data_IF_100667973808
#
_entry.id   IF_100667973808
#
_cell.length_a   1.000
_cell.length_b   1.000
_cell.length_c   1.000
_cell.angle_alpha   90.00
_cell.angle_beta   90.00
_cell.angle_gamma   90.00
#
_symmetry.space_group_name_H-M   'P 1'
#
loop_
_entity.id
_entity.type
_entity.pdbx_description
1 polymer ?
#
# COMPACT_ATOMS: atom_id res chain seq x y z
N UNK A 1 -53.47 8.17 -19.46
CA UNK A 1 -52.63 6.45 -19.14
C UNK A 1 -53.62 5.41 -19.62
N UNK A 2 -53.20 4.13 -19.96
CA UNK A 2 -54.46 3.32 -20.17
C UNK A 2 -53.40 1.36 -19.71
N UNK A 3 -54.49 1.00 -18.93
CA UNK A 3 -54.19 0.06 -19.00
C UNK A 3 -54.89 -1.76 -19.46
N UNK A 4 -55.71 -1.21 -20.72
CA UNK A 4 -56.36 -2.16 -21.29
C UNK A 4 -55.15 -3.06 -22.52
N UNK A 5 -55.60 -3.80 -22.60
CA UNK A 5 -54.93 -4.29 -24.66
C UNK A 5 -55.21 -4.08 -25.63
N UNK A 6 -56.31 -3.19 -25.99
CA UNK A 6 -56.85 -2.54 -27.15
C UNK A 6 -57.42 -1.05 -27.24
N UNK A 7 -56.52 -0.10 -27.83
CA UNK A 7 -57.38 1.05 -27.76
C UNK A 7 -58.28 1.28 -28.59
N UNK A 8 -59.52 2.03 -27.72
CA UNK A 8 -60.98 2.19 -28.04
C UNK A 8 -60.98 2.78 -29.30
N UNK A 9 -62.16 2.96 -30.04
CA UNK A 9 -62.52 3.70 -30.54
C UNK A 9 -62.19 5.10 -30.57
N UNK A 10 -61.89 5.51 -31.58
CA UNK A 10 -61.72 7.05 -31.71
C UNK A 10 -59.87 7.34 -31.09
N UNK A 11 -59.44 6.84 -30.27
CA UNK A 11 -58.31 6.71 -29.72
C UNK A 11 -56.84 5.70 -30.51
N UNK A 12 -55.43 6.28 -29.96
CA UNK A 12 -54.63 5.46 -30.81
C UNK A 12 -53.47 5.29 -29.38
N UNK A 13 -52.91 4.42 -29.51
CA UNK A 13 -51.20 4.30 -28.82
C UNK A 13 -50.22 5.54 -29.20
N UNK A 14 -49.59 6.09 -27.65
CA UNK A 14 -48.71 7.08 -28.34
C UNK A 14 -47.55 6.10 -28.24
N UNK A 15 -46.90 5.74 -30.03
CA UNK A 15 -45.93 4.96 -29.85
C UNK A 15 -45.51 5.60 -31.25
N UNK A 16 -45.85 6.64 -31.70
CA UNK A 16 -45.11 7.61 -33.35
C UNK A 16 -45.89 7.13 -34.34
N UNK A 17 -46.23 6.48 -33.92
CA UNK A 17 -47.38 5.73 -35.18
C UNK A 17 -48.87 6.87 -35.65
N UNK A 18 -49.11 6.86 -36.57
CA UNK A 18 -50.53 7.50 -37.02
C UNK A 18 -50.49 9.01 -36.27
N UNK A 19 -49.29 10.00 -36.45
CA UNK A 19 -48.79 11.28 -35.60
C UNK A 19 -49.26 11.04 -34.31
N UNK A 20 -48.94 10.27 -34.01
CA UNK A 20 -49.07 10.47 -32.20
C UNK A 20 -47.35 10.40 -31.79
N UNK A 21 -47.06 11.22 -30.61
CA UNK A 21 -45.31 10.76 -30.07
C UNK A 21 -45.51 9.75 -29.75
N UNK A 22 -43.58 9.41 -29.68
CA UNK A 22 -43.65 7.96 -29.03
C UNK A 22 -43.46 8.49 -27.79
N UNK A 23 -44.25 7.78 -27.03
CA UNK A 23 -44.12 7.82 -25.07
C UNK A 23 -43.97 6.67 -24.91
N UNK A 24 -43.59 5.46 -25.44
CA UNK A 24 -42.83 4.82 -24.49
C UNK A 24 -41.64 4.60 -23.94
N UNK A 25 -41.21 3.92 -22.98
CA UNK A 25 -40.33 4.23 -21.69
C UNK A 25 -39.95 5.24 -21.46
N UNK A 26 -40.70 6.58 -21.71
CA UNK A 26 -40.26 8.04 -20.78
C UNK A 26 -41.48 8.48 -20.18
N UNK A 27 -40.36 8.49 -19.02
CA UNK A 27 -41.00 9.53 -18.12
C UNK A 27 -41.94 11.31 -18.64
N UNK A 28 -43.15 11.64 -18.55
CA UNK A 28 -43.67 13.15 -18.92
C UNK A 28 -43.15 14.08 -17.76
N UNK A 29 -42.62 14.88 -18.37
CA UNK A 29 -42.39 16.11 -18.17
C UNK A 29 -43.35 17.24 -18.46
N UNK A 30 -43.40 18.08 -17.88
CA UNK A 30 -44.19 19.73 -18.47
C UNK A 30 -43.28 20.08 -18.62
N UNK A 31 -42.93 21.18 -19.88
CA UNK A 31 -42.09 22.42 -20.25
C UNK A 31 -42.89 23.18 -19.50
N UNK A 32 -41.98 24.81 -19.51
CA UNK A 32 -42.73 26.10 -18.87
C UNK A 32 -43.71 26.51 -19.82
N UNK A 33 -43.12 26.55 -21.39
CA UNK A 33 -44.01 26.87 -22.91
C UNK A 33 -44.64 26.17 -23.42
N UNK A 34 -45.37 26.67 -24.48
CA UNK A 34 -46.04 25.18 -25.44
C UNK A 34 -45.40 25.13 -26.05
N UNK A 35 -43.90 25.92 -26.70
CA UNK A 35 -43.36 25.44 -27.56
C UNK A 35 -41.94 24.78 -27.15
N UNK A 36 -41.97 24.64 -26.02
CA UNK A 36 -40.83 23.88 -25.36
C UNK A 36 -41.03 22.19 -25.33
N UNK A 37 -42.06 21.53 -26.53
CA UNK A 37 -42.85 20.64 -26.80
C UNK A 37 -41.24 19.87 -27.30
N UNK A 38 -41.11 18.59 -26.79
CA UNK A 38 -40.03 17.53 -27.70
C UNK A 38 -39.80 16.30 -26.51
N UNK A 39 -38.81 15.65 -26.73
CA UNK A 39 -38.81 14.58 -26.19
C UNK A 39 -36.47 14.32 -26.14
N UNK A 40 -36.28 14.13 -24.75
CA UNK A 40 -35.18 13.25 -24.47
C UNK A 40 -33.96 12.69 -25.33
N UNK A 41 -33.12 12.44 -25.61
CA UNK A 41 -32.47 11.54 -26.58
C UNK A 41 -32.81 9.76 -26.70
N UNK A 42 -32.94 9.66 -25.11
CA UNK A 42 -32.45 8.48 -24.46
C UNK A 42 -33.79 7.85 -23.86
N UNK A 43 -34.38 7.02 -24.35
CA UNK A 43 -35.76 6.71 -23.85
C UNK A 43 -35.22 5.46 -22.26
N UNK A 44 -35.74 5.10 -21.58
CA UNK A 44 -35.63 4.08 -20.88
C UNK A 44 -34.95 2.69 -21.14
N UNK A 45 -34.61 1.51 -20.62
CA UNK A 45 -34.08 0.83 -21.16
C UNK A 45 -33.92 -0.78 -20.49
N UNK A 46 -34.17 -1.75 -20.56
CA UNK A 46 -34.51 -3.00 -20.13
C UNK A 46 -36.08 -3.73 -20.02
N UNK A 47 -35.92 -4.51 -19.15
CA UNK A 47 -37.55 -5.46 -19.87
C UNK A 47 -38.55 -4.71 -18.81
N UNK A 48 -39.65 -5.31 -19.32
CA UNK A 48 -40.85 -5.24 -18.33
C UNK A 48 -40.58 -4.60 -16.62
N UNK A 49 -39.66 -5.74 -15.91
CA UNK A 49 -39.65 -5.94 -14.39
C UNK A 49 -38.53 -5.19 -14.26
N UNK A 50 -37.91 -4.89 -15.25
CA UNK A 50 -36.29 -4.26 -14.50
C UNK A 50 -35.86 -3.07 -15.60
N UNK A 51 -36.80 -2.01 -15.76
CA UNK A 51 -36.22 -1.08 -16.25
C UNK A 51 -34.79 -0.20 -15.80
N UNK A 52 -33.75 0.30 -16.57
CA UNK A 52 -32.86 0.77 -16.28
C UNK A 52 -32.83 2.58 -16.99
N UNK A 53 -31.59 3.52 -16.17
CA UNK A 53 -31.89 4.57 -17.06
C UNK A 53 -30.21 4.60 -15.95
N UNK A 54 -29.14 4.68 -17.09
CA UNK A 54 -27.97 4.58 -16.42
C UNK A 54 -27.55 6.31 -17.18
N UNK A 55 -27.16 6.95 -16.16
CA UNK A 55 -25.77 8.30 -15.92
C UNK A 55 -24.39 8.05 -15.55
N UNK A 56 -23.78 8.25 -16.86
CA UNK A 56 -22.42 8.55 -16.31
C UNK A 56 -21.52 9.77 -15.76
N UNK A 57 -21.12 9.71 -14.81
CA UNK A 57 -20.67 10.93 -13.80
C UNK A 57 -19.79 11.62 -15.12
N UNK A 58 -18.99 12.56 -14.37
CA UNK A 58 -17.83 13.19 -15.23
C UNK A 58 -16.81 12.29 -14.65
N UNK A 59 -15.94 12.06 -15.44
CA UNK A 59 -14.44 11.72 -14.95
C UNK A 59 -13.55 12.69 -13.66
N UNK A 60 -13.43 11.97 -12.78
CA UNK A 60 -12.93 12.70 -11.84
C UNK A 60 -11.83 11.82 -11.04
N UNK A 61 -10.73 12.87 -10.57
CA UNK A 61 -9.73 12.04 -9.14
C UNK A 61 -9.91 12.48 -8.04
N UNK A 62 -9.65 12.13 -6.98
CA UNK A 62 -10.06 11.77 -5.84
C UNK A 62 -8.73 12.93 -4.89
N UNK A 63 -7.80 13.33 -5.79
CA UNK A 63 -6.46 14.57 -5.38
C UNK A 63 -6.31 13.78 -3.97
N UNK A 64 -6.04 12.38 -3.56
CA UNK A 64 -5.45 11.83 -2.82
C UNK A 64 -4.13 12.04 -2.59
N UNK A 65 -4.06 12.77 -1.42
CA UNK A 65 -2.05 13.40 -0.95
C UNK A 65 -1.52 12.21 0.24
N UNK A 66 -0.88 11.39 0.17
CA UNK A 66 -0.19 10.75 1.15
C UNK A 66 1.03 11.02 1.28
N UNK A 67 1.22 11.69 3.16
CA UNK A 67 2.13 11.98 3.40
C UNK A 67 2.81 11.03 4.45
N UNK A 68 4.42 10.88 4.52
CA UNK A 68 4.74 9.87 4.85
C UNK A 68 5.61 10.79 5.82
N UNK A 69 5.92 11.08 6.52
CA UNK A 69 6.73 11.62 7.49
C UNK A 69 8.23 11.22 7.93
N UNK A 70 9.12 12.24 7.73
CA UNK A 70 10.40 11.39 7.99
C UNK A 70 10.48 10.78 9.46
N UNK A 71 11.32 9.50 9.64
CA UNK A 71 11.50 8.64 10.49
C UNK A 71 12.53 8.56 10.96
N UNK A 72 13.29 8.90 11.95
CA UNK A 72 14.43 8.73 12.43
C UNK A 72 14.80 7.08 13.20
N UNK A 73 15.46 6.04 12.31
CA UNK A 73 15.74 5.09 13.40
C UNK A 73 16.23 5.21 14.60
N UNK A 74 14.91 4.47 15.35
CA UNK A 74 15.03 4.46 17.09
C UNK A 74 15.65 3.02 17.80
N UNK A 75 16.55 2.74 18.60
CA UNK A 75 16.61 1.99 19.62
C UNK A 75 15.64 0.76 19.63
N UNK A 76 14.55 1.03 19.72
CA UNK A 76 13.34 0.20 19.96
C UNK A 76 13.07 -0.51 18.29
N UNK A 77 13.53 -0.06 17.34
CA UNK A 77 13.23 -0.71 15.80
C UNK A 77 14.19 -1.54 15.39
N UNK A 78 15.22 -1.76 16.59
CA UNK A 78 16.00 -2.46 16.08
C UNK A 78 16.15 -3.86 16.69
N UNK A 79 16.07 -5.22 16.04
CA UNK A 79 16.05 -6.24 16.88
C UNK A 79 17.10 -6.70 17.51
N UNK A 80 16.93 -7.07 19.03
CA UNK A 80 18.01 -7.12 19.96
C UNK A 80 19.40 -8.26 19.55
N UNK A 81 20.37 -7.32 19.41
CA UNK A 81 21.90 -8.00 18.85
C UNK A 81 22.45 -7.46 19.91
N UNK A 82 23.48 -8.58 20.02
CA UNK A 82 24.98 -8.11 20.51
C UNK A 82 26.10 -8.53 19.74
N UNK A 83 26.86 -7.81 19.30
CA UNK A 83 28.27 -7.82 18.54
C UNK A 83 29.41 -8.65 19.64
N UNK A 84 30.35 -9.66 19.13
CA UNK A 84 31.53 -9.78 19.87
C UNK A 84 32.34 -9.67 18.61
N UNK A 85 33.11 -8.79 18.62
CA UNK A 85 34.47 -8.13 17.88
C UNK A 85 35.64 -7.82 18.41
N UNK A 86 36.77 -8.51 17.61
CA UNK A 86 38.01 -8.04 18.28
C UNK A 86 38.19 -9.58 18.22
N UNK A 87 39.96 -9.60 18.09
CA UNK A 87 40.71 -10.70 18.61
C UNK A 87 40.16 -11.43 19.92
N UNK A 88 40.24 -12.35 19.52
CA UNK A 88 40.20 -13.20 21.33
C UNK A 88 41.25 -13.44 22.30
N UNK A 89 41.47 -12.79 22.86
CA UNK A 89 42.66 -13.33 24.17
C UNK A 89 42.50 -14.24 25.22
N UNK A 90 43.53 -15.00 25.24
CA UNK A 90 43.15 -15.67 26.42
C UNK A 90 44.90 -15.16 27.24
N UNK A 91 44.69 -15.17 28.37
CA UNK A 91 45.38 -14.55 29.89
C UNK A 91 47.04 -15.01 29.37
N UNK A 92 47.20 -15.91 28.45
CA UNK A 92 48.49 -16.84 28.51
C UNK A 92 48.94 -17.03 27.07
N UNK A 93 47.97 -16.69 26.17
CA UNK A 93 48.13 -17.31 24.76
C UNK A 93 47.84 -16.37 23.50
N UNK A 94 47.62 -15.08 23.68
CA UNK A 94 47.26 -14.24 22.55
C UNK A 94 45.76 -14.88 21.54
N UNK A 95 45.91 -14.59 20.60
CA UNK A 95 45.16 -14.90 19.43
C UNK A 95 45.24 -16.35 18.83
N UNK A 96 46.22 -17.19 19.80
CA UNK A 96 46.71 -18.43 18.29
C UNK A 96 45.35 -19.39 18.57
N UNK A 97 44.78 -19.99 17.65
CA UNK A 97 43.81 -21.07 17.52
C UNK A 97 44.29 -22.34 17.92
N UNK A 98 45.39 -23.05 18.05
CA UNK A 98 45.65 -24.07 18.56
C UNK A 98 47.49 -24.51 18.85
N UNK A 99 47.54 -25.14 19.95
CA UNK A 99 48.65 -25.96 20.38
C UNK A 99 48.84 -27.21 19.30
N UNK A 100 49.69 -26.45 18.11
CA UNK A 100 50.84 -28.03 17.63
C UNK A 100 52.37 -27.96 17.97
N UNK A 101 52.12 -29.06 18.92
CA UNK A 101 53.35 -30.01 18.96
C UNK A 101 54.11 -30.89 18.51
N UNK A 102 54.73 -30.12 17.14
CA UNK A 102 55.31 -30.84 16.15
C UNK A 102 57.01 -30.98 17.23
N UNK A 103 57.24 -32.37 17.87
CA UNK A 103 58.57 -32.48 17.77
C UNK A 103 59.45 -32.56 16.89
N UNK A 104 60.07 -31.20 16.47
CA UNK A 104 61.16 -31.69 14.78
C UNK A 104 62.69 -31.91 15.84
N UNK A 105 62.95 -32.92 15.18
CA UNK A 105 64.15 -33.45 16.28
C UNK A 105 65.48 -32.12 15.51
N UNK A 106 66.05 -31.71 16.39
CA UNK A 106 66.70 -30.51 16.33
C UNK A 106 66.59 -28.88 15.94
N UNK A 107 65.26 -28.95 15.74
CA UNK A 107 64.95 -27.53 16.01
C UNK A 107 64.48 -26.81 17.89
N UNK A 108 66.17 -26.18 17.84
CA UNK A 108 64.95 -24.87 18.90
C UNK A 108 64.24 -23.86 18.64
N UNK A 109 63.42 -24.03 17.48
CA UNK A 109 62.46 -22.94 17.70
C UNK A 109 61.35 -23.09 19.08
N UNK A 110 61.91 -22.57 19.63
CA UNK A 110 60.69 -22.12 20.64
C UNK A 110 60.41 -20.72 20.49
N UNK A 111 59.15 -20.62 19.44
CA UNK A 111 58.95 -19.94 19.13
C UNK A 111 58.32 -19.08 20.47
N UNK A 112 59.46 -18.02 20.80
CA UNK A 112 59.83 -16.93 22.02
C UNK A 112 58.23 -16.59 22.83
N UNK A 113 57.45 -17.37 22.68
CA UNK A 113 55.97 -17.23 23.70
C UNK A 113 56.13 -15.89 25.02
N UNK A 114 57.56 -15.43 25.74
CA UNK A 114 58.23 -14.75 26.07
C UNK A 114 58.13 -13.09 25.59
N UNK A 115 58.39 -13.04 24.32
CA UNK A 115 57.95 -11.59 23.88
C UNK A 115 55.89 -11.03 23.99
N UNK A 116 54.86 -12.04 23.59
CA UNK A 116 53.97 -11.85 23.25
C UNK A 116 53.22 -11.96 24.77
N UNK A 117 53.80 -12.52 25.58
CA UNK A 117 53.58 -12.33 26.88
C UNK A 117 53.31 -10.86 27.61
N UNK A 118 54.92 -10.38 27.04
CA UNK A 118 54.80 -9.52 27.92
C UNK A 118 54.22 -7.86 27.30
N UNK A 119 53.89 -7.74 25.90
CA UNK A 119 53.15 -7.23 25.20
C UNK A 119 51.33 -7.22 25.12
N UNK A 120 51.29 -8.44 25.73
CA UNK A 120 50.14 -8.23 26.47
C UNK A 120 49.67 -7.61 27.48
N UNK A 121 50.43 -8.13 28.74
CA UNK A 121 50.95 -7.90 29.57
C UNK A 121 50.62 -5.95 30.04
N UNK A 122 51.71 -5.28 29.37
CA UNK A 122 51.30 -3.87 28.87
C UNK A 122 50.45 -3.30 28.86
N UNK A 123 49.96 -3.65 27.38
CA UNK A 123 48.33 -3.55 27.13
C UNK A 123 47.13 -3.36 28.48
N UNK A 124 47.06 -4.82 29.18
CA UNK A 124 46.51 -4.64 30.62
C UNK A 124 46.34 -3.94 31.48
N UNK A 125 47.78 -3.35 32.02
CA UNK A 125 48.10 -3.04 33.31
C UNK A 125 48.30 -1.06 33.37
N UNK A 126 47.70 -1.15 32.13
CA UNK A 126 47.94 0.90 31.90
C UNK A 126 46.24 1.14 31.97
N UNK A 127 45.43 0.70 32.44
CA UNK A 127 44.08 0.76 32.04
C UNK A 127 43.39 1.39 31.19
N UNK A 128 43.50 1.08 29.56
CA UNK A 128 43.07 1.02 28.82
C UNK A 128 41.60 0.95 29.03
N UNK A 129 40.70 1.86 28.30
CA UNK A 129 39.49 2.25 29.19
C UNK A 129 38.59 1.24 27.95
N UNK A 130 38.94 -0.17 27.54
CA UNK A 130 38.87 -0.66 26.27
C UNK A 130 37.94 -1.95 26.97
N UNK A 131 38.33 -2.55 28.67
CA UNK A 131 38.36 -3.36 29.10
C UNK A 131 37.01 -3.85 30.10
N UNK A 132 36.27 -4.35 29.87
CA UNK A 132 35.17 -4.23 30.80
C UNK A 132 34.61 -5.62 31.77
N UNK A 133 34.82 -6.37 31.43
CA UNK A 133 34.58 -7.72 32.09
C UNK A 133 35.57 -9.07 31.81
N UNK A 134 35.94 -9.56 33.19
CA UNK A 134 36.80 -10.95 32.69
C UNK A 134 35.85 -11.98 32.73
N UNK A 135 35.40 -13.08 32.15
CA UNK A 135 34.97 -14.23 32.72
C UNK A 135 36.05 -15.15 32.31
N UNK A 136 36.39 -15.93 32.92
CA UNK A 136 37.34 -17.18 32.75
C UNK A 136 38.59 -16.83 32.23
N UNK A 137 39.13 -15.95 32.30
CA UNK A 137 40.56 -15.55 31.94
C UNK A 137 40.43 -14.99 30.19
N UNK A 138 39.02 -14.30 29.91
CA UNK A 138 38.76 -13.74 28.52
C UNK A 138 38.59 -12.98 28.55
N UNK A 139 39.46 -11.67 28.02
CA UNK A 139 38.72 -10.48 27.98
C UNK A 139 38.82 -10.26 26.69
N UNK A 140 37.19 -9.07 26.70
CA UNK A 140 36.29 -8.73 25.29
C UNK A 140 36.48 -7.08 25.47
N UNK A 141 37.37 -6.67 24.09
CA UNK A 141 37.02 -5.19 23.41
C UNK A 141 35.75 -4.73 22.93
N UNK A 142 35.41 -3.39 22.76
CA UNK A 142 34.39 -3.25 22.68
C UNK A 142 34.64 -2.57 21.37
N UNK A 143 34.37 -2.09 20.03
CA UNK A 143 34.45 -0.80 19.04
C UNK A 143 33.25 -0.08 19.20
N UNK A 144 34.11 0.99 18.63
CA UNK A 144 33.26 2.54 18.94
C UNK A 144 31.84 2.04 18.84
N UNK A 145 30.73 2.21 19.11
CA UNK A 145 29.38 2.04 18.64
C UNK A 145 29.48 3.17 17.29
N UNK A 146 29.05 3.01 16.13
CA UNK A 146 29.07 3.01 14.16
C UNK A 146 27.39 3.08 14.06
N UNK A 147 28.03 4.46 13.03
CA UNK A 147 26.01 4.59 12.39
C UNK A 147 25.96 6.44 13.58
N UNK A 148 25.30 7.22 12.55
CA UNK A 148 24.13 8.10 13.19
C UNK A 148 22.93 8.12 12.98
N UNK A 149 22.34 6.78 13.04
CA UNK A 149 20.89 6.89 12.83
C UNK A 149 20.02 7.74 11.93
N UNK A 150 20.66 8.02 10.76
CA UNK A 150 20.17 8.99 9.83
C UNK A 150 19.19 8.04 9.66
N UNK A 151 18.30 9.86 9.29
CA UNK A 151 16.89 9.47 8.72
C UNK A 151 16.94 8.91 7.26
N UNK A 152 15.68 7.79 7.41
CA UNK A 152 15.32 7.56 6.02
C UNK A 152 14.14 7.67 5.47
N UNK A 153 13.96 8.13 4.10
CA UNK A 153 12.52 8.36 3.77
C UNK A 153 11.78 7.30 3.11
N UNK A 154 10.45 6.91 3.41
CA UNK A 154 9.59 6.05 2.69
C UNK A 154 8.84 7.10 1.82
N UNK A 155 8.69 6.11 0.34
CA UNK A 155 7.74 6.88 -0.77
C UNK A 155 6.62 6.20 -0.83
N UNK A 156 5.51 6.97 -0.30
CA UNK A 156 3.85 6.13 -0.70
C UNK A 156 2.94 7.16 -1.67
N UNK A 157 3.56 5.97 -2.68
CA UNK A 157 2.54 7.16 -4.15
C UNK A 157 1.09 6.04 -4.11
N UNK A 158 0.55 7.13 -4.59
CA UNK A 158 -1.09 7.16 -5.03
C UNK A 158 -0.95 7.29 -6.60
N UNK A 159 -1.32 6.03 -7.64
CA UNK A 159 -1.74 6.80 -8.74
C UNK A 159 -2.88 6.00 -9.32
N UNK A 160 -3.78 7.41 -9.25
CA UNK A 160 -5.04 7.06 -9.14
C UNK A 160 -5.06 7.97 -11.29
N UNK A 161 -6.57 7.05 -11.90
CA UNK A 161 -6.36 7.64 -13.42
C UNK A 161 -7.84 8.32 -12.98
N UNK A 162 -7.94 9.36 -14.06
CA UNK A 162 -9.50 9.94 -13.85
C UNK A 162 -10.87 8.91 -14.17
N UNK A 163 -11.20 8.54 -13.34
CA UNK A 163 -12.73 7.55 -13.48
C UNK A 163 -13.89 8.20 -13.27
N UNK A 164 -14.84 7.05 -14.23
CA UNK A 164 -16.19 7.98 -13.98
C UNK A 164 -17.25 6.88 -13.64
N UNK A 165 -18.26 6.67 -12.76
CA UNK A 165 -18.94 5.69 -12.34
C UNK A 165 -20.09 5.85 -13.52
N UNK A 166 -21.29 4.88 -13.37
CA UNK A 166 -22.11 4.53 -14.38
C UNK A 166 -23.19 4.43 -12.91
N UNK A 167 -24.15 4.83 -13.12
CA UNK A 167 -25.84 5.14 -12.03
C UNK A 167 -26.72 4.97 -12.79
N UNK A 168 -27.51 3.77 -12.58
CA UNK A 168 -28.67 3.77 -12.47
C UNK A 168 -29.60 5.23 -11.71
N UNK A 169 -30.46 5.61 -12.12
CA UNK A 169 -31.47 6.47 -11.81
C UNK A 169 -33.26 6.46 -11.80
N UNK A 170 -33.02 5.00 -12.23
CA UNK A 170 -34.43 4.76 -11.73
C UNK A 170 -35.68 4.80 -10.61
N UNK A 171 -36.36 5.49 -10.79
CA UNK A 171 -37.21 4.78 -9.72
C UNK A 171 -38.28 4.14 -9.65
N UNK A 172 -38.98 3.27 -8.22
CA UNK A 172 -39.98 2.45 -8.17
C UNK A 172 -40.74 2.87 -9.17
N UNK A 173 -41.56 2.41 -10.53
CA UNK A 173 -42.13 2.73 -11.47
C UNK A 173 -43.58 1.45 -11.63
N UNK A 174 -44.84 1.77 -12.10
CA UNK A 174 -45.35 1.45 -13.04
C UNK A 174 -46.09 1.49 -14.42
N UNK A 175 -45.95 0.29 -14.74
CA UNK A 175 -46.03 0.82 -16.40
C UNK A 175 -47.38 0.57 -16.77
N UNK A 176 -48.33 1.68 -17.55
CA UNK A 176 -48.87 1.90 -18.44
C UNK A 176 -48.43 2.23 -19.74
N UNK A 177 -49.82 2.24 -20.74
CA UNK A 177 -49.81 2.59 -22.19
C UNK A 177 -50.01 3.94 -21.95
N UNK A 178 -49.91 4.84 -23.08
CA UNK A 178 -50.30 6.41 -23.09
C UNK A 178 -51.19 6.17 -24.78
N UNK A 179 -52.45 6.82 -24.50
CA UNK A 179 -53.10 6.70 -25.28
C UNK A 179 -53.59 8.60 -25.84
N UNK A 180 -53.50 8.83 -27.28
CA UNK A 180 -54.06 10.05 -27.39
C UNK A 180 -55.86 9.92 -28.55
N UNK A 181 -56.35 10.84 -28.26
CA UNK A 181 -57.75 10.90 -29.49
C UNK A 181 -57.24 11.08 -30.90
N UNK A 182 -57.89 10.42 -31.57
CA UNK A 182 -57.38 11.14 -32.86
C UNK A 182 -58.82 12.01 -33.14
#
# INVERSE_FOLDING_TARGET
MFSGNAAPEGWAFCNGERGTPDLRNRFIACGNTIDEKGESPKPLTGEKNRKTYSVETNKVKTELKVTVNDTALTTKQLPEHSHYDGMRYHSDKGHLYDFHMESVPGASHNVQTGELYNATYRIMNNSSPVVEESIWYMYRFKTSSTGAGEGHKHEALVSEEKHSHNVDIIPPYYLLAFIMKL
#
